data_IF_514593985052
#
_entry.id   IF_514593985052
#
_cell.length_a   1.000
_cell.length_b   1.000
_cell.length_c   1.000
_cell.angle_alpha   90.00
_cell.angle_beta   90.00
_cell.angle_gamma   90.00
#
_symmetry.space_group_name_H-M   'P 1'
#
loop_
_entity.id
_entity.type
_entity.pdbx_description
1 polymer ?
#
# COMPACT_ATOMS: atom_id res chain seq x y z
N UNK A 1 44.70 38.59 7.27
CA UNK A 1 43.17 38.79 7.47
C UNK A 1 42.13 38.01 5.88
N UNK A 2 42.96 38.75 4.51
CA UNK A 2 41.83 38.57 3.22
C UNK A 2 42.26 37.11 3.16
N UNK A 3 43.17 36.35 3.27
CA UNK A 3 43.06 34.70 2.57
C UNK A 3 41.85 33.98 3.29
N UNK A 4 42.13 34.63 4.71
CA UNK A 4 41.16 33.86 5.77
C UNK A 4 39.34 33.80 5.16
N UNK A 5 39.30 35.16 4.71
CA UNK A 5 37.74 35.61 4.15
C UNK A 5 37.48 34.91 3.42
N UNK A 6 38.74 34.87 2.17
CA UNK A 6 38.80 33.47 0.70
C UNK A 6 37.94 32.46 0.92
N UNK A 7 38.95 31.72 1.85
CA UNK A 7 38.75 30.63 1.79
C UNK A 7 37.38 29.92 2.57
N UNK A 8 36.66 30.83 3.72
CA UNK A 8 35.15 30.69 4.22
C UNK A 8 34.41 31.17 3.15
N UNK A 9 34.47 32.02 2.36
CA UNK A 9 33.37 32.35 1.36
C UNK A 9 33.36 31.05 -0.01
N UNK A 10 34.12 30.55 -0.10
CA UNK A 10 34.48 29.60 -0.99
C UNK A 10 34.14 28.62 -0.66
N UNK A 11 34.21 28.07 1.05
CA UNK A 11 33.82 26.48 1.51
C UNK A 11 31.90 26.58 1.79
N UNK A 12 31.68 27.72 1.72
CA UNK A 12 30.25 28.02 1.70
C UNK A 12 29.57 27.90 0.41
N UNK A 13 29.86 28.13 -0.72
CA UNK A 13 29.46 28.25 -1.74
C UNK A 13 29.34 26.99 -2.40
N UNK A 14 30.68 26.09 -1.89
CA UNK A 14 30.30 24.81 -2.25
C UNK A 14 29.32 24.02 -1.72
N UNK A 15 28.81 24.45 -0.33
CA UNK A 15 28.09 23.36 0.18
C UNK A 15 26.99 23.76 -0.32
N UNK A 16 26.61 24.95 -0.72
CA UNK A 16 24.99 25.16 -1.17
C UNK A 16 24.93 24.87 -2.30
N UNK A 17 25.65 24.37 -3.36
CA UNK A 17 25.91 23.65 -4.43
C UNK A 17 25.23 22.08 -4.57
N UNK A 18 25.72 21.50 -3.34
CA UNK A 18 25.82 20.41 -3.19
C UNK A 18 24.40 19.69 -2.16
N UNK A 19 23.70 20.94 -1.85
CA UNK A 19 22.23 21.27 -1.47
C UNK A 19 21.03 21.11 -2.41
N UNK A 20 21.58 21.29 -3.81
CA UNK A 20 20.49 21.83 -4.65
C UNK A 20 20.47 20.45 -5.48
N UNK A 21 20.89 19.37 -5.39
CA UNK A 21 20.83 18.03 -5.97
C UNK A 21 19.77 17.00 -4.96
N UNK A 22 19.26 17.47 -3.99
CA UNK A 22 17.98 16.47 -3.81
C UNK A 22 17.09 16.15 -4.81
N UNK A 23 17.50 15.40 -5.87
CA UNK A 23 16.38 14.87 -6.84
C UNK A 23 15.24 13.95 -5.77
N UNK A 24 14.22 14.80 -5.01
CA UNK A 24 13.15 13.72 -4.66
C UNK A 24 12.90 12.56 -5.95
N UNK A 25 13.00 11.34 -5.79
CA UNK A 25 12.69 10.59 -6.90
C UNK A 25 11.42 10.23 -6.08
N UNK A 26 10.27 11.49 -6.81
CA UNK A 26 9.03 10.87 -5.81
C UNK A 26 8.47 9.52 -7.53
N UNK A 27 8.45 8.44 -6.70
CA UNK A 27 8.40 7.48 -7.28
C UNK A 27 6.56 7.73 -8.25
N UNK A 28 6.27 7.14 -9.65
CA UNK A 28 5.86 7.23 -10.18
C UNK A 28 3.88 6.87 -9.76
N UNK A 29 3.27 7.59 -8.84
CA UNK A 29 1.92 7.33 -8.60
C UNK A 29 1.38 6.08 -9.54
N UNK A 30 1.24 5.02 -8.84
CA UNK A 30 0.46 3.83 -9.81
C UNK A 30 -1.05 3.93 -9.23
N UNK A 31 -1.84 3.55 -10.17
CA UNK A 31 -3.40 3.71 -9.96
C UNK A 31 -4.49 2.40 -10.19
N UNK A 32 -5.29 1.94 -9.45
CA UNK A 32 -5.80 0.87 -9.71
C UNK A 32 -7.74 1.30 -9.63
N UNK A 33 -8.06 0.42 -10.61
CA UNK A 33 -9.76 0.60 -10.44
C UNK A 33 -10.53 -0.26 -9.23
N UNK A 34 -10.90 0.55 -8.53
CA UNK A 34 -11.90 0.11 -7.39
C UNK A 34 -13.49 -0.13 -7.63
N UNK A 35 -13.61 -1.34 -7.78
CA UNK A 35 -15.41 -1.32 -8.56
C UNK A 35 -16.43 -1.18 -7.52
N UNK A 36 -16.03 -1.17 -6.10
CA UNK A 36 -16.82 -0.69 -5.18
C UNK A 36 -17.58 0.75 -4.82
N UNK A 37 -16.26 1.57 -5.06
CA UNK A 37 -16.34 3.53 -5.12
C UNK A 37 -16.61 3.66 -7.08
N UNK A 38 -16.32 2.93 -7.91
CA UNK A 38 -16.02 2.79 -9.05
C UNK A 38 -15.28 3.85 -9.65
N UNK A 39 -13.68 4.19 -9.05
CA UNK A 39 -13.39 5.43 -8.97
C UNK A 39 -11.81 4.59 -9.32
N UNK A 40 -11.01 5.76 -9.93
CA UNK A 40 -9.27 5.21 -9.77
C UNK A 40 -8.83 6.04 -8.34
N UNK A 41 -8.27 4.82 -7.49
CA UNK A 41 -7.63 4.88 -6.50
C UNK A 41 -5.94 5.04 -6.63
N UNK A 42 -5.41 6.21 -6.47
CA UNK A 42 -3.63 6.29 -5.85
C UNK A 42 -3.25 4.89 -5.30
N UNK A 43 -2.25 4.47 -5.26
CA UNK A 43 -1.31 3.37 -4.50
C UNK A 43 -0.51 4.02 -3.83
N UNK A 44 -0.98 4.60 -2.70
CA UNK A 44 0.40 5.20 -1.96
C UNK A 44 0.69 4.40 -1.10
N UNK A 45 1.79 4.67 -0.96
CA UNK A 45 2.78 4.38 0.29
C UNK A 45 1.62 4.21 1.82
N UNK A 46 1.30 5.56 1.81
CA UNK A 46 0.72 5.74 2.96
C UNK A 46 -0.83 5.17 3.01
N UNK A 47 -1.35 4.97 2.04
CA UNK A 47 -2.78 4.45 2.34
C UNK A 47 -2.28 2.85 2.10
N UNK A 48 -1.51 2.34 1.55
CA UNK A 48 -1.31 0.50 1.80
C UNK A 48 -0.48 0.21 2.90
N UNK A 49 -0.12 1.29 3.85
CA UNK A 49 0.82 1.65 5.05
C UNK A 49 -0.49 1.43 6.63
N UNK A 50 -1.77 2.15 5.47
CA UNK A 50 -2.73 2.44 6.95
C UNK A 50 -3.75 0.65 6.78
N UNK A 51 -3.54 0.42 5.64
CA UNK A 51 -4.43 -0.84 5.38
C UNK A 51 -3.70 -2.33 5.43
N UNK A 52 -2.37 -2.35 5.91
CA UNK A 52 -1.51 -2.95 6.79
C UNK A 52 -1.86 -3.56 8.11
N UNK A 53 -1.68 -1.99 8.64
CA UNK A 53 -2.27 -2.33 9.73
C UNK A 53 -3.39 -2.51 10.70
N UNK A 54 -4.44 -1.89 9.79
CA UNK A 54 -5.94 -2.67 9.45
C UNK A 54 -6.00 -4.11 9.56
N UNK A 55 -5.51 -4.51 8.49
CA UNK A 55 -5.79 -6.03 8.05
C UNK A 55 -5.11 -6.76 9.35
N UNK A 56 -3.92 -6.19 10.24
CA UNK A 56 -3.44 -7.28 10.91
C UNK A 56 -3.52 -7.16 12.14
N UNK A 57 -4.46 -5.97 12.56
CA UNK A 57 -5.38 -6.12 13.45
C UNK A 57 -7.10 -6.63 13.69
N UNK A 58 -7.08 -6.42 12.51
CA UNK A 58 -8.94 -7.23 12.04
C UNK A 58 -8.59 -8.46 11.21
N UNK A 59 -7.91 -8.52 10.54
CA UNK A 59 -7.90 -9.84 9.78
C UNK A 59 -6.94 -11.23 9.84
N UNK A 60 -5.64 -10.63 10.07
CA UNK A 60 -4.89 -11.87 9.93
C UNK A 60 -4.84 -12.04 11.26
N UNK A 61 -5.68 -11.95 12.46
CA UNK A 61 -5.94 -13.10 13.83
C UNK A 61 -6.58 -14.03 13.22
N UNK A 62 -7.40 -14.12 12.27
CA UNK A 62 -8.26 -15.10 12.10
C UNK A 62 -7.39 -15.99 10.81
N UNK A 63 -6.54 -15.26 9.84
CA UNK A 63 -6.95 -15.48 8.40
C UNK A 63 -5.09 -15.65 8.64
N UNK A 64 -4.82 -17.17 8.64
CA UNK A 64 -3.11 -16.79 9.01
C UNK A 64 -3.01 -19.17 8.59
N UNK A 65 -2.12 -19.17 7.98
CA UNK A 65 -1.72 -20.73 7.89
C UNK A 65 -1.79 -21.45 9.48
N UNK A 66 -2.61 -22.70 9.50
CA UNK A 66 -2.61 -23.20 10.45
C UNK A 66 -3.48 -22.67 11.73
N UNK A 67 -4.04 -22.16 11.64
CA UNK A 67 -5.02 -21.30 12.46
C UNK A 67 -5.75 -22.10 13.25
N UNK A 68 -6.15 -22.19 14.66
CA UNK A 68 -7.45 -22.91 15.08
C UNK A 68 -8.38 -22.47 15.10
N UNK A 69 -8.74 -21.45 14.62
CA UNK A 69 -10.45 -20.46 14.79
C UNK A 69 -11.16 -21.26 13.95
N UNK A 70 -10.83 -21.84 13.29
CA UNK A 70 -11.73 -22.48 12.11
C UNK A 70 -12.13 -21.44 10.81
N UNK A 71 -11.16 -20.27 10.85
CA UNK A 71 -11.37 -19.41 9.82
C UNK A 71 -10.39 -19.72 8.70
N UNK A 72 -11.33 -19.88 7.52
CA UNK A 72 -10.41 -20.35 6.11
C UNK A 72 -8.77 -19.86 6.23
N UNK A 73 -7.97 -20.14 5.23
CA UNK A 73 -6.71 -19.31 4.47
C UNK A 73 -7.30 -18.20 3.94
N UNK A 74 -7.02 -16.70 3.99
CA UNK A 74 -7.21 -15.97 3.78
C UNK A 74 -6.17 -14.60 3.81
N UNK A 75 -5.07 -14.73 3.30
CA UNK A 75 -4.21 -13.98 3.74
C UNK A 75 -3.54 -13.52 2.36
N UNK A 76 -2.83 -12.25 2.49
CA UNK A 76 -2.23 -11.38 1.24
C UNK A 76 -2.16 -12.27 0.16
N UNK A 77 -1.08 -13.50 -0.55
CA UNK A 77 -1.13 -14.54 -1.17
C UNK A 77 -2.14 -15.19 -1.72
N UNK A 78 -3.55 -15.39 -0.94
CA UNK A 78 -4.73 -16.59 -1.01
C UNK A 78 -5.51 -15.71 -2.40
N UNK A 79 -5.26 -14.71 -2.88
CA UNK A 79 -5.97 -14.10 -4.25
C UNK A 79 -5.31 -13.48 -5.07
N UNK A 80 -5.83 -13.43 -6.26
CA UNK A 80 -5.32 -12.31 -7.18
C UNK A 80 -5.86 -11.23 -6.59
N UNK A 81 -5.07 -9.90 -7.70
CA UNK A 81 -5.47 -8.42 -7.31
C UNK A 81 -7.14 -8.25 -7.41
N UNK A 82 -7.63 -8.65 -9.05
CA UNK A 82 -8.97 -9.00 -9.23
C UNK A 82 -9.46 -10.00 -7.86
N UNK A 83 -9.22 -11.06 -7.43
CA UNK A 83 -9.98 -11.78 -6.47
C UNK A 83 -10.08 -10.94 -5.22
N UNK A 84 -9.16 -10.28 -4.48
CA UNK A 84 -9.25 -9.37 -3.79
C UNK A 84 -10.11 -8.23 -3.81
N UNK A 85 -10.73 -7.69 -5.01
CA UNK A 85 -11.58 -6.40 -5.59
C UNK A 85 -13.13 -6.90 -5.07
N UNK A 86 -12.95 -8.25 -5.70
CA UNK A 86 -14.09 -8.89 -5.82
C UNK A 86 -14.83 -9.30 -4.48
N UNK A 87 -13.44 -9.40 -3.24
CA UNK A 87 -14.32 -10.22 -1.99
C UNK A 87 -14.77 -8.54 -1.29
N UNK A 88 -13.92 -7.60 -1.37
CA UNK A 88 -14.91 -6.32 -0.87
C UNK A 88 -15.67 -5.76 -1.48
N UNK A 89 -15.68 -5.97 -2.90
CA UNK A 89 -17.39 -5.78 -3.54
C UNK A 89 -18.41 -6.67 -3.28
N UNK A 90 -18.35 -7.62 -3.54
CA UNK A 90 -19.66 -8.65 -3.48
C UNK A 90 -20.03 -8.87 -2.02
N UNK A 91 -18.64 -8.31 -0.91
CA UNK A 91 -18.91 -8.84 0.20
C UNK A 91 -19.30 -10.08 1.08
N UNK A 92 -18.50 -10.83 0.32
CA UNK A 92 -18.98 -12.55 0.62
C UNK A 92 -18.22 -13.48 1.19
N UNK A 93 -17.62 -12.61 2.62
CA UNK A 93 -17.32 -13.26 3.56
C UNK A 93 -17.85 -12.77 4.48
N UNK A 94 -17.45 -13.70 5.70
CA UNK A 94 -18.43 -13.66 7.12
C UNK A 94 -18.05 -12.50 7.92
N UNK A 95 -16.59 -12.22 7.74
CA UNK A 95 -16.15 -10.44 7.80
C UNK A 95 -16.85 -9.25 8.04
N UNK A 96 -17.72 -9.49 6.68
CA UNK A 96 -18.65 -9.02 6.11
C UNK A 96 -20.04 -8.69 6.22
N UNK A 97 -20.76 -10.23 7.15
CA UNK A 97 -21.71 -9.89 6.99
C UNK A 97 -22.15 -9.70 8.61
N UNK A 98 -21.73 -9.82 9.27
CA UNK A 98 -21.96 -10.49 11.01
C UNK A 98 -20.25 -9.91 11.82
N UNK A 99 -19.31 -9.82 10.99
CA UNK A 99 -17.78 -10.20 11.48
C UNK A 99 -17.31 -9.23 11.75
N UNK A 100 -15.48 -8.94 11.50
CA UNK A 100 -14.93 -7.78 12.25
C UNK A 100 -14.89 -6.74 11.13
N UNK A 101 -16.17 -6.33 10.27
CA UNK A 101 -16.08 -5.13 9.31
C UNK A 101 -17.27 -4.21 9.84
N UNK A 102 -17.83 -4.48 10.48
CA UNK A 102 -18.59 -3.97 11.17
C UNK A 102 -18.81 -2.84 12.35
N UNK A 103 -17.35 -2.48 12.55
CA UNK A 103 -16.37 -1.61 13.13
C UNK A 103 -15.64 -1.53 12.27
N UNK A 104 -15.76 -1.76 11.40
CA UNK A 104 -14.53 -0.35 9.94
C UNK A 104 -15.64 0.15 9.33
N UNK A 105 -15.14 1.39 9.38
CA UNK A 105 -15.51 2.25 8.58
C UNK A 105 -15.21 2.02 6.82
N UNK A 106 -15.85 2.44 5.91
CA UNK A 106 -16.03 1.94 4.00
C UNK A 106 -14.00 2.80 3.95
N UNK A 107 -14.05 3.99 4.61
CA UNK A 107 -12.60 4.19 3.89
C UNK A 107 -11.47 3.21 4.56
N UNK A 108 -11.45 2.57 6.18
CA UNK A 108 -10.85 1.55 6.37
C UNK A 108 -11.19 0.14 5.59
N UNK A 109 -11.88 -0.13 5.02
CA UNK A 109 -12.20 -1.29 4.26
C UNK A 109 -11.63 -1.47 2.72
N UNK A 110 -11.30 0.16 2.09
CA UNK A 110 -10.65 0.87 1.24
C UNK A 110 -9.44 0.77 1.62
N UNK A 111 -8.68 1.46 2.57
CA UNK A 111 -7.57 0.90 2.53
C UNK A 111 -7.11 -0.42 2.77
N UNK A 112 -7.96 -1.70 3.75
CA UNK A 112 -7.12 -3.16 3.61
C UNK A 112 -7.38 -3.32 2.32
N UNK A 113 -8.33 -3.21 1.12
CA UNK A 113 -8.36 -3.88 -0.07
C UNK A 113 -7.17 -3.27 -0.82
N UNK A 114 -6.93 -2.05 -0.71
CA UNK A 114 -5.49 -1.61 -0.90
C UNK A 114 -4.21 -2.22 -0.41
N UNK A 115 -3.89 -2.48 0.56
CA UNK A 115 -2.78 -2.91 0.78
C UNK A 115 -3.06 -4.64 0.58
N UNK A 116 -4.38 -5.41 0.69
CA UNK A 116 -4.51 -6.96 -0.02
C UNK A 116 -4.21 -6.75 -1.41
N UNK A 117 -4.70 -5.96 -2.11
CA UNK A 117 -4.02 -5.76 -4.06
C UNK A 117 -2.62 -5.81 -3.94
N UNK A 118 -2.21 -4.58 -3.22
CA UNK A 118 -0.78 -4.66 -3.38
C UNK A 118 0.16 -5.54 -2.84
N UNK A 119 -0.06 -6.79 -2.06
CA UNK A 119 0.65 -7.48 -1.76
C UNK A 119 -0.32 -9.49 -2.16
N UNK A 120 -1.14 -9.13 -3.72
CA UNK A 120 -2.14 -10.11 -3.79
C UNK A 120 -0.32 -10.86 -4.80
N UNK A 121 -1.46 -12.32 -4.82
CA UNK A 121 -0.68 -13.66 -5.89
C UNK A 121 0.18 -13.19 -7.01
N UNK A 122 -0.65 -12.47 -7.67
CA UNK A 122 -0.30 -11.77 -8.96
C UNK A 122 0.18 -10.51 -9.08
N UNK A 123 0.49 -9.89 -8.13
CA UNK A 123 1.02 -8.77 -7.89
C UNK A 123 2.75 -8.44 -8.66
N UNK A 124 3.55 -9.79 -8.86
CA UNK A 124 4.53 -9.41 -9.89
C UNK A 124 4.14 -10.23 -11.23
N UNK A 125 3.25 -10.64 -11.41
CA UNK A 125 3.21 -11.55 -12.19
C UNK A 125 3.68 -10.31 -14.31
N UNK A 126 4.23 -10.94 -14.33
CA UNK A 126 4.88 -9.68 -15.85
C UNK A 126 3.91 -9.28 -16.96
N UNK A 127 2.24 -10.57 -16.78
CA UNK A 127 1.57 -10.40 -17.56
C UNK A 127 0.35 -9.27 -16.96
N UNK A 128 0.68 -9.60 -16.06
CA UNK A 128 -0.64 -8.50 -15.07
C UNK A 128 -0.24 -6.86 -14.37
N UNK A 129 1.40 -6.77 -14.51
CA UNK A 129 1.67 -6.00 -14.00
C UNK A 129 2.05 -4.84 -14.98
N UNK A 130 2.03 -3.92 -15.06
CA UNK A 130 2.01 -2.24 -15.77
C UNK A 130 3.90 -2.37 -15.93
N UNK A 131 4.63 -3.08 -14.87
CA UNK A 131 6.32 -2.47 -14.88
C UNK A 131 7.09 -3.83 -15.34
N UNK A 132 6.42 -4.99 -16.20
CA UNK A 132 7.30 -5.54 -16.95
C UNK A 132 6.78 -5.48 -18.38
N UNK A 133 6.31 -4.00 -19.20
CA UNK A 133 6.50 -3.75 -20.25
C UNK A 133 6.74 -2.79 -21.14
#
# INVERSE_FOLDING_TARGET
MQQRKSVVMATMAVCLVLLSQGVVFAGETTYRFDPVTQSSRAMEFKNTWEGYKLYQSNCKSCHFRGNDKGARFLDTDSRTMRGWNTVFYKKNVQCAKDGSWAKLSQKELLAINDYLYSKAYDTWDPRSNKSCG
#
